data_IF_529866806530
#
_entry.id   IF_529866806530
#
_cell.length_a   1.000
_cell.length_b   1.000
_cell.length_c   1.000
_cell.angle_alpha   90.00
_cell.angle_beta   90.00
_cell.angle_gamma   90.00
#
_symmetry.space_group_name_H-M   'P 1'
#
loop_
_entity.id
_entity.type
_entity.pdbx_description
1 polymer ?
#
# COMPACT_ATOMS: atom_id res chain seq x y z
N UNK A 1 -11.08 16.33 8.08
CA UNK A 1 -11.16 16.81 7.00
C UNK A 1 -10.19 15.47 5.38
N UNK A 2 -11.29 14.96 4.70
CA UNK A 2 -10.64 13.72 4.23
C UNK A 2 -9.47 14.42 3.23
N UNK A 3 -8.78 13.83 2.68
CA UNK A 3 -7.30 14.11 1.53
C UNK A 3 -8.50 13.57 -0.07
N UNK A 4 -7.96 14.40 -0.54
CA UNK A 4 -8.41 14.27 -2.14
C UNK A 4 -7.16 14.02 -3.11
N UNK A 5 -7.90 13.22 -3.75
CA UNK A 5 -6.52 12.80 -5.25
C UNK A 5 -7.19 13.25 -6.45
N UNK A 6 -6.31 13.53 -7.36
CA UNK A 6 -6.46 14.15 -8.68
C UNK A 6 -5.23 12.69 -9.71
N UNK A 7 -6.14 12.34 -10.17
CA UNK A 7 -5.07 11.34 -11.39
C UNK A 7 -4.80 12.23 -12.51
N UNK A 8 -3.56 12.65 -12.42
CA UNK A 8 -3.02 13.50 -14.06
C UNK A 8 -2.36 12.63 -15.14
N UNK A 9 -3.17 13.15 -16.24
CA UNK A 9 -1.95 12.21 -17.52
C UNK A 9 -1.44 13.60 -18.03
N UNK A 10 0.18 13.22 -18.17
CA UNK A 10 1.28 13.68 -18.60
C UNK A 10 1.70 13.05 -20.13
N UNK A 11 1.34 14.70 -20.90
CA UNK A 11 2.34 14.14 -22.41
C UNK A 11 3.66 13.80 -22.22
N UNK A 12 4.39 14.52 -21.37
CA UNK A 12 5.99 14.69 -21.81
C UNK A 12 6.53 12.97 -21.29
N UNK A 13 6.15 12.14 -20.61
CA UNK A 13 6.44 10.66 -20.87
C UNK A 13 6.01 9.68 -21.94
N UNK A 14 4.83 10.26 -22.80
CA UNK A 14 4.39 9.30 -23.97
C UNK A 14 5.27 9.29 -25.18
N UNK A 15 6.12 8.01 -25.24
CA UNK A 15 5.93 7.70 -26.25
C UNK A 15 4.71 7.59 -27.76
N UNK A 16 4.07 7.52 -27.70
CA UNK A 16 2.46 7.59 -28.29
C UNK A 16 2.17 9.12 -28.95
N UNK A 17 1.54 8.97 -30.21
CA UNK A 17 1.33 10.03 -30.56
C UNK A 17 0.13 11.04 -30.03
N UNK A 18 0.12 12.30 -29.94
CA UNK A 18 -0.95 13.13 -28.60
C UNK A 18 -2.41 12.85 -29.18
N UNK A 19 -2.19 12.53 -30.72
CA UNK A 19 -3.71 12.30 -30.98
C UNK A 19 -4.78 10.87 -30.82
N UNK A 20 -3.59 9.90 -30.77
CA UNK A 20 -3.87 8.68 -30.15
C UNK A 20 -3.95 8.21 -28.67
N UNK A 21 -3.53 9.41 -27.87
CA UNK A 21 -3.17 8.94 -26.33
C UNK A 21 -4.72 10.11 -26.09
N UNK A 22 -5.01 11.10 -26.95
CA UNK A 22 -6.33 11.65 -26.63
C UNK A 22 -7.41 11.03 -27.07
N UNK A 23 -7.78 10.28 -27.64
CA UNK A 23 -8.58 8.90 -28.12
C UNK A 23 -8.52 7.96 -27.15
N UNK A 24 -7.33 7.51 -26.40
CA UNK A 24 -7.58 6.62 -25.72
C UNK A 24 -7.92 7.00 -24.22
N UNK A 25 -7.87 8.56 -23.62
CA UNK A 25 -8.10 9.14 -22.36
C UNK A 25 -9.63 9.79 -22.97
N UNK A 26 -10.24 9.94 -23.98
CA UNK A 26 -11.69 10.38 -24.41
C UNK A 26 -12.25 9.25 -24.49
N UNK A 27 -12.15 7.57 -24.02
CA UNK A 27 -12.84 7.05 -24.19
C UNK A 27 -13.47 6.50 -22.37
N UNK A 28 -12.22 6.93 -21.97
CA UNK A 28 -12.04 6.97 -20.33
C UNK A 28 -12.98 8.09 -19.48
N UNK A 29 -12.64 9.45 -20.01
CA UNK A 29 -13.46 10.43 -19.46
C UNK A 29 -15.09 10.79 -19.96
N UNK A 30 -15.35 10.05 -21.05
CA UNK A 30 -16.36 9.95 -21.85
C UNK A 30 -16.35 11.61 -22.23
N UNK A 31 -15.53 12.38 -23.10
CA UNK A 31 -15.46 13.09 -23.85
C UNK A 31 -14.65 13.01 -25.28
N UNK A 32 -15.25 14.30 -25.87
CA UNK A 32 -14.25 14.33 -26.97
C UNK A 32 -12.89 14.18 -27.68
N UNK A 33 -12.26 13.24 -28.54
CA UNK A 33 -10.90 13.53 -28.38
C UNK A 33 -10.05 14.73 -28.89
N UNK A 34 -10.86 15.21 -29.81
CA UNK A 34 -10.35 16.79 -30.00
C UNK A 34 -10.12 17.82 -28.86
N UNK A 35 -11.11 17.98 -27.82
CA UNK A 35 -11.54 18.16 -26.69
C UNK A 35 -10.19 18.24 -25.27
N UNK A 36 -9.70 17.04 -25.44
CA UNK A 36 -8.72 16.07 -24.94
C UNK A 36 -7.17 16.68 -25.31
N UNK A 37 -7.69 16.28 -26.83
CA UNK A 37 -5.93 16.67 -26.96
C UNK A 37 -5.49 18.42 -27.24
N UNK A 38 -6.49 18.98 -27.22
CA UNK A 38 -6.37 20.74 -26.70
C UNK A 38 -6.01 20.73 -25.18
N UNK A 39 -6.27 20.17 -24.92
CA UNK A 39 -6.06 20.34 -23.21
C UNK A 39 -4.83 19.62 -22.57
N UNK A 40 -4.35 18.66 -23.20
CA UNK A 40 -2.67 17.55 -23.26
C UNK A 40 -1.88 18.63 -23.96
N UNK A 41 -1.97 19.05 -24.94
CA UNK A 41 -1.46 20.61 -25.61
C UNK A 41 -0.95 21.00 -24.68
N UNK A 42 -1.88 21.83 -23.48
CA UNK A 42 -2.10 22.78 -22.91
C UNK A 42 -0.88 22.52 -21.33
N UNK A 43 -1.06 21.15 -21.11
CA UNK A 43 -0.41 20.78 -20.36
C UNK A 43 -1.10 19.03 -19.66
N UNK A 44 -0.28 19.12 -18.22
CA UNK A 44 -1.40 17.65 -17.28
C UNK A 44 -2.45 17.94 -17.45
N UNK A 45 -3.33 17.13 -17.88
CA UNK A 45 -4.82 17.20 -17.43
C UNK A 45 -5.19 16.10 -16.37
N UNK A 46 -5.36 16.92 -15.96
CA UNK A 46 -6.67 16.29 -14.73
C UNK A 46 -7.60 15.42 -15.02
N UNK A 47 -8.07 14.06 -15.18
CA UNK A 47 -9.15 13.13 -15.94
C UNK A 47 -10.04 12.99 -15.03
N UNK A 48 -9.84 13.14 -13.37
CA UNK A 48 -11.16 12.95 -12.21
C UNK A 48 -10.52 13.50 -11.53
N UNK A 49 -11.00 14.33 -10.33
CA UNK A 49 -10.83 15.22 -8.96
C UNK A 49 -11.22 14.77 -7.94
N UNK A 50 -11.16 14.71 -6.99
CA UNK A 50 -11.71 14.68 -5.38
C UNK A 50 -11.98 13.37 -5.28
N UNK A 51 -11.08 12.01 -5.82
CA UNK A 51 -11.24 10.82 -5.40
C UNK A 51 -11.03 10.18 -4.61
N UNK A 52 -11.38 9.83 -3.64
CA UNK A 52 -10.53 8.91 -2.55
C UNK A 52 -9.44 8.31 -3.10
N UNK A 53 -8.57 8.32 -2.28
CA UNK A 53 -7.46 7.36 -2.11
C UNK A 53 -7.29 5.91 -3.00
N UNK A 54 -8.54 5.36 -2.67
CA UNK A 54 -8.93 4.20 -3.40
C UNK A 54 -9.04 3.75 -4.97
N UNK A 55 -10.63 5.20 -4.98
CA UNK A 55 -10.65 5.47 -6.31
C UNK A 55 -9.53 6.08 -7.05
N UNK A 56 -9.18 6.73 -6.54
CA UNK A 56 -7.37 7.43 -7.52
C UNK A 56 -6.98 5.99 -8.29
N UNK A 57 -6.43 5.17 -6.98
CA UNK A 57 -5.43 4.00 -7.64
C UNK A 57 -6.36 3.05 -8.30
N UNK A 58 -7.27 3.10 -8.27
CA UNK A 58 -8.38 1.57 -9.20
C UNK A 58 -8.10 2.73 -11.02
N UNK A 59 -8.75 4.15 -11.04
CA UNK A 59 -8.53 5.06 -12.01
C UNK A 59 -6.92 4.84 -12.48
N UNK A 60 -6.03 5.01 -11.86
CA UNK A 60 -4.41 4.86 -12.29
C UNK A 60 -4.20 3.22 -12.95
N UNK A 61 -4.58 2.09 -12.28
CA UNK A 61 -4.42 0.72 -12.94
C UNK A 61 -5.22 0.18 -14.26
N UNK A 62 -6.47 1.20 -14.17
CA UNK A 62 -7.25 1.11 -15.31
C UNK A 62 -6.30 2.21 -16.60
N UNK A 63 -5.83 3.30 -16.40
CA UNK A 63 -5.16 3.86 -17.13
C UNK A 63 -4.05 3.01 -17.65
N UNK A 64 -2.92 2.66 -16.72
CA UNK A 64 -1.89 1.85 -16.65
C UNK A 64 -2.15 0.69 -17.78
N UNK A 65 -3.54 0.05 -17.79
CA UNK A 65 -3.27 -1.50 -18.55
C UNK A 65 -3.45 -0.60 -20.03
N UNK A 66 -4.59 0.41 -20.27
CA UNK A 66 -4.57 1.31 -21.20
C UNK A 66 -3.00 1.67 -21.94
N UNK A 67 -2.56 1.10 -21.30
CA UNK A 67 -0.71 2.32 -21.37
C UNK A 67 -0.93 4.03 -21.63
N UNK A 68 -1.55 4.17 -20.79
CA UNK A 68 -1.57 5.69 -20.67
C UNK A 68 -0.53 6.34 -19.40
N UNK A 69 0.43 6.66 -19.80
CA UNK A 69 1.06 7.51 -18.76
C UNK A 69 0.63 8.45 -17.68
N UNK A 70 0.11 8.07 -16.50
CA UNK A 70 -0.29 9.09 -15.52
C UNK A 70 -0.02 9.22 -13.97
N UNK A 71 -0.19 9.96 -13.59
CA UNK A 71 0.55 10.53 -12.11
C UNK A 71 -0.64 10.53 -10.51
N UNK A 72 -0.78 10.17 -10.04
CA UNK A 72 -1.73 10.48 -8.59
C UNK A 72 -0.62 11.76 -8.29
N UNK A 73 -1.88 12.71 -7.83
CA UNK A 73 -1.10 14.16 -6.88
C UNK A 73 -2.41 13.99 -6.31
N UNK A 74 -1.98 14.45 -4.90
CA UNK A 74 -3.13 14.80 -3.85
C UNK A 74 -2.79 15.96 -3.79
N UNK A 75 -4.31 16.37 -3.58
CA UNK A 75 -4.38 17.93 -3.64
C UNK A 75 -4.41 18.51 -2.67
N UNK A 76 -3.31 18.71 -2.35
CA UNK A 76 -2.68 20.11 -0.97
C UNK A 76 -3.77 21.32 -1.74
N UNK A 77 -5.30 21.61 -0.59
CA UNK A 77 -5.34 22.59 -0.90
C UNK A 77 -4.73 24.26 -1.44
N UNK A 78 -5.58 24.62 -2.40
CA UNK A 78 -5.90 26.00 -3.01
C UNK A 78 -4.84 26.47 -3.86
N UNK A 79 -4.68 25.31 -5.41
CA UNK A 79 -4.63 25.66 -7.42
C UNK A 79 -5.66 25.23 -7.49
N UNK A 80 -6.66 26.27 -8.23
CA UNK A 80 -7.82 26.14 -9.20
C UNK A 80 -7.12 25.79 -10.85
N UNK A 81 -6.47 24.42 -10.74
CA UNK A 81 -6.27 24.28 -12.36
C UNK A 81 -7.44 23.66 -12.81
N UNK A 82 -7.19 23.60 -14.08
CA UNK A 82 -8.16 23.52 -15.58
C UNK A 82 -8.52 22.05 -15.09
N UNK A 83 -9.97 22.16 -15.20
CA UNK A 83 -10.69 21.17 -14.44
C UNK A 83 -11.68 20.22 -15.45
N UNK A 84 -11.63 19.02 -15.58
CA UNK A 84 -12.58 18.01 -16.18
C UNK A 84 -13.80 17.45 -15.75
N UNK A 85 -14.45 17.97 -15.06
CA UNK A 85 -15.67 17.46 -14.51
C UNK A 85 -16.61 16.75 -15.54
N UNK A 86 -16.64 15.26 -14.88
CA UNK A 86 -17.20 13.95 -15.72
C UNK A 86 -18.75 14.41 -15.45
N UNK A 87 -19.36 14.82 -16.38
CA UNK A 87 -20.83 15.29 -16.52
C UNK A 87 -21.63 13.81 -16.91
N UNK A 88 -22.40 13.69 -15.19
CA UNK A 88 -23.38 12.14 -15.19
C UNK A 88 -24.49 12.84 -16.30
N UNK A 89 -24.73 11.93 -16.48
CA UNK A 89 -26.00 12.28 -17.62
C UNK A 89 -27.72 12.69 -16.57
N UNK A 90 -28.08 13.46 -16.52
CA UNK A 90 -28.83 14.41 -15.98
C UNK A 90 -30.33 14.87 -17.06
N UNK A 91 -31.13 14.25 -17.31
CA UNK A 91 -32.26 15.22 -18.21
C UNK A 91 -33.05 16.22 -17.27
N UNK A 92 -32.95 17.18 -17.41
CA UNK A 92 -34.02 18.51 -17.34
C UNK A 92 -33.31 19.56 -17.91
N UNK A 93 -33.88 20.56 -18.57
CA UNK A 93 -34.29 21.94 -19.23
C UNK A 93 -33.56 23.20 -18.31
N UNK A 94 -33.19 24.22 -19.24
CA UNK A 94 -32.29 25.11 -18.81
C UNK A 94 -32.33 26.69 -17.99
N UNK A 95 -32.01 26.99 -16.83
CA UNK A 95 -32.21 28.22 -16.64
C UNK A 95 -30.93 29.15 -16.85
N UNK A 96 -30.87 30.30 -17.70
CA UNK A 96 -30.15 31.43 -17.71
C UNK A 96 -29.47 31.84 -16.01
N UNK A 97 -28.20 32.52 -16.17
CA UNK A 97 -27.35 33.64 -15.63
C UNK A 97 -26.07 33.79 -16.24
N UNK A 98 -26.05 34.89 -16.99
CA UNK A 98 -24.64 35.65 -17.47
C UNK A 98 -24.16 36.02 -16.19
N UNK A 99 -23.04 36.62 -15.96
CA UNK A 99 -21.49 36.94 -16.76
C UNK A 99 -20.82 37.89 -15.65
N UNK A 100 -19.59 38.08 -16.18
CA UNK A 100 -18.47 39.12 -15.69
C UNK A 100 -17.75 38.63 -14.40
N UNK A 101 -16.42 38.53 -14.23
CA UNK A 101 -15.12 39.25 -14.85
C UNK A 101 -14.45 39.84 -14.13
N UNK A 102 -12.81 39.43 -14.14
CA UNK A 102 -11.92 40.21 -13.76
C UNK A 102 -10.63 39.74 -13.93
N UNK A 103 -10.05 40.24 -14.59
CA UNK A 103 -8.49 40.37 -15.26
C UNK A 103 -7.61 41.00 -14.20
N UNK A 104 -6.35 40.61 -13.67
CA UNK A 104 -5.30 41.53 -13.50
C UNK A 104 -4.49 39.72 -12.99
N UNK A 105 -3.59 40.33 -14.01
CA UNK A 105 -2.17 41.04 -14.10
C UNK A 105 -0.89 40.97 -13.15
N UNK A 106 0.06 40.24 -13.14
CA UNK A 106 1.64 39.89 -12.38
C UNK A 106 2.36 39.34 -12.86
N UNK A 107 3.36 40.37 -13.36
CA UNK A 107 4.62 39.91 -14.21
C UNK A 107 5.81 39.43 -13.03
N UNK A 108 6.53 38.72 -13.68
CA UNK A 108 8.01 38.97 -13.03
C UNK A 108 8.57 37.64 -12.14
N UNK A 109 9.66 36.48 -12.09
CA UNK A 109 10.78 36.67 -12.85
C UNK A 109 11.60 35.53 -12.58
N UNK A 110 12.30 35.76 -13.68
CA UNK A 110 13.76 35.14 -14.24
C UNK A 110 14.70 33.69 -13.30
N UNK A 111 14.79 33.01 -13.99
CA UNK A 111 15.99 32.64 -13.89
C UNK A 111 16.95 32.02 -12.77
N UNK A 112 17.32 30.85 -13.01
CA UNK A 112 18.10 29.63 -11.84
C UNK A 112 18.82 28.94 -12.76
N UNK A 113 19.26 28.63 -13.77
CA UNK A 113 20.38 27.76 -14.67
C UNK A 113 21.25 27.75 -13.16
N UNK A 114 21.55 26.34 -13.04
CA UNK A 114 22.51 25.75 -12.20
C UNK A 114 23.19 24.58 -13.71
N UNK A 115 24.13 24.94 -14.02
CA UNK A 115 25.35 23.88 -14.54
C UNK A 115 26.34 23.63 -13.75
N UNK A 116 26.66 22.53 -13.65
CA UNK A 116 28.09 21.72 -13.73
C UNK A 116 28.95 22.15 -12.51
N UNK A 117 29.08 20.51 -11.50
CA UNK A 117 30.86 20.67 -11.42
C UNK A 117 30.99 18.93 -11.07
N UNK A 118 31.21 18.09 -11.93
CA UNK A 118 32.54 17.57 -11.41
C UNK A 118 32.68 17.19 -10.30
N UNK A 119 33.19 15.70 -10.47
CA UNK A 119 33.35 14.25 -9.53
C UNK A 119 33.62 13.17 -10.00
N UNK A 120 34.92 13.04 -10.92
CA UNK A 120 35.54 12.65 -11.98
C UNK A 120 36.42 11.80 -10.49
N UNK A 121 36.23 10.15 -10.00
CA UNK A 121 36.96 9.81 -9.10
C UNK A 121 37.86 8.89 -10.20
N UNK A 122 39.23 9.11 -9.86
CA UNK A 122 40.25 8.32 -10.87
C UNK A 122 40.34 6.85 -10.58
N UNK A 123 40.46 6.24 -11.19
CA UNK A 123 40.98 4.70 -10.41
C UNK A 123 42.38 4.83 -10.49
N UNK A 124 42.94 4.18 -9.70
CA UNK A 124 44.50 4.42 -9.73
C UNK A 124 45.47 3.60 -10.57
N UNK A 125 46.50 3.54 -10.58
CA UNK A 125 47.29 2.91 -11.52
C UNK A 125 47.52 1.65 -11.74
N UNK A 126 46.94 1.10 -12.61
CA UNK A 126 48.05 0.07 -13.28
C UNK A 126 49.63 -0.03 -13.67
N UNK A 127 49.74 -1.18 -13.34
CA UNK A 127 51.51 -1.16 -14.25
C UNK A 127 51.45 -1.33 -15.37
N UNK A 128 52.93 -1.09 -15.86
CA UNK A 128 53.32 -0.85 -17.57
C UNK A 128 52.93 -2.48 -18.22
N UNK A 129 51.82 -2.65 -18.23
CA UNK A 129 52.32 -3.85 -19.27
C UNK A 129 52.19 -3.23 -20.86
N UNK A 130 53.64 -3.96 -21.46
CA UNK A 130 53.80 -2.98 -22.77
C UNK A 130 52.93 -4.19 -23.83
N UNK A 131 51.69 -3.10 -24.38
CA UNK A 131 51.29 -3.32 -25.48
C UNK A 131 52.10 -3.73 -26.91
N UNK A 132 51.45 -5.05 -26.47
CA UNK A 132 51.99 -5.52 -28.20
C UNK A 132 51.01 -4.64 -29.62
N UNK A 133 52.07 -4.07 -30.32
CA UNK A 133 51.30 -3.12 -31.34
C UNK A 133 50.58 -4.48 -32.54
N UNK A 134 50.56 -5.60 -32.55
CA UNK A 134 50.51 -6.96 -33.39
C UNK A 134 48.76 -7.23 -32.33
N UNK A 135 48.96 -6.65 -31.34
CA UNK A 135 47.53 -7.48 -30.33
C UNK A 135 46.00 -6.53 -30.67
N UNK A 136 46.52 -5.60 -31.60
CA UNK A 136 45.01 -5.45 -32.27
C UNK A 136 44.60 -5.77 -33.50
N UNK A 137 45.46 -6.55 -34.06
CA UNK A 137 45.57 -7.43 -35.43
C UNK A 137 45.01 -9.07 -35.53
N UNK A 138 45.02 -9.55 -34.06
CA UNK A 138 45.26 -10.93 -33.85
C UNK A 138 44.43 -10.76 -32.52
N UNK A 139 43.15 -10.86 -32.12
CA UNK A 139 42.42 -10.77 -30.91
C UNK A 139 42.80 -11.75 -30.05
N UNK A 140 42.95 -13.05 -30.76
CA UNK A 140 42.63 -14.46 -30.66
C UNK A 140 44.01 -15.07 -29.85
N UNK A 141 44.93 -14.23 -29.99
CA UNK A 141 45.84 -14.57 -29.05
C UNK A 141 46.01 -14.34 -27.32
N UNK A 142 45.04 -13.52 -26.65
CA UNK A 142 44.73 -13.10 -25.77
C UNK A 142 43.75 -14.46 -24.53
N UNK A 143 42.86 -15.24 -25.85
CA UNK A 143 42.03 -16.21 -24.45
C UNK A 143 42.28 -17.24 -23.91
N UNK A 144 43.73 -17.57 -24.22
CA UNK A 144 44.28 -18.95 -23.62
C UNK A 144 45.35 -18.80 -22.33
N UNK A 145 45.52 -17.64 -21.66
CA UNK A 145 45.76 -17.44 -20.41
C UNK A 145 44.90 -17.43 -19.27
N UNK A 146 43.51 -17.54 -19.26
CA UNK A 146 42.93 -17.68 -17.98
C UNK A 146 42.23 -18.93 -17.97
N UNK A 147 41.80 -20.16 -18.05
CA UNK A 147 40.96 -21.55 -18.32
C UNK A 147 41.77 -21.96 -17.46
N UNK A 148 42.45 -21.93 -16.07
CA UNK A 148 42.31 -22.57 -15.24
C UNK A 148 42.88 -22.40 -13.87
N UNK A 149 41.44 -22.61 -12.89
CA UNK A 149 41.55 -22.19 -11.94
C UNK A 149 40.01 -22.06 -11.13
N UNK A 150 39.22 -22.67 -10.08
CA UNK A 150 39.03 -22.53 -8.98
C UNK A 150 37.96 -23.77 -8.53
N UNK A 151 38.50 -25.09 -7.92
CA UNK A 151 37.39 -25.84 -8.44
C UNK A 151 36.62 -25.65 -6.69
N UNK A 152 35.65 -26.46 -6.80
CA UNK A 152 34.60 -26.87 -5.34
C UNK A 152 34.62 -26.27 -4.41
N UNK A 153 32.77 -26.32 -4.11
CA UNK A 153 32.60 -26.65 -2.75
C UNK A 153 30.73 -25.98 -2.36
N UNK A 154 29.85 -26.80 -2.40
CA UNK A 154 28.69 -26.82 -2.18
C UNK A 154 27.68 -27.69 -1.35
N UNK A 155 28.46 -27.69 -0.35
CA UNK A 155 27.17 -28.54 0.93
C UNK A 155 26.22 -27.31 1.48
N UNK A 156 25.06 -27.68 1.65
CA UNK A 156 24.41 -27.07 2.82
C UNK A 156 24.50 -27.81 4.32
N UNK A 157 24.41 -27.06 4.86
CA UNK A 157 23.87 -27.12 6.41
C UNK A 157 22.66 -25.99 6.50
N UNK A 158 21.35 -26.22 7.05
CA UNK A 158 21.19 -27.68 8.52
C UNK A 158 19.72 -26.50 9.15
N UNK A 159 19.38 -27.23 10.37
CA UNK A 159 18.58 -27.04 11.12
C UNK A 159 16.56 -26.86 10.85
N UNK A 160 15.83 -26.59 11.23
CA UNK A 160 15.40 -27.17 12.72
C UNK A 160 14.14 -26.69 12.97
N UNK A 161 12.99 -27.82 13.66
CA UNK A 161 11.64 -27.24 14.31
C UNK A 161 10.95 -27.66 13.77
N UNK A 162 10.44 -28.91 15.19
CA UNK A 162 9.01 -28.88 15.42
C UNK A 162 8.45 -28.13 16.22
N UNK A 163 7.08 -28.60 16.86
CA UNK A 163 5.63 -29.19 15.69
C UNK A 163 4.36 -28.46 16.54
N UNK A 164 3.58 -29.21 15.73
CA UNK A 164 2.06 -28.11 15.81
C UNK A 164 1.20 -29.15 15.75
N UNK A 165 0.36 -29.93 16.63
CA UNK A 165 -0.75 -30.52 16.60
C UNK A 165 -1.55 -31.08 18.16
N UNK A 166 -2.19 -31.13 18.60
CA UNK A 166 -3.78 -30.60 18.75
C UNK A 166 -4.48 -30.19 19.80
N UNK A 167 -5.50 -29.49 19.40
CA UNK A 167 -7.09 -30.12 19.29
C UNK A 167 -8.11 -30.44 20.57
N UNK A 168 -9.03 -29.24 20.59
CA UNK A 168 -10.66 -29.97 21.33
C UNK A 168 -10.79 -29.19 22.33
N UNK A 169 -12.13 -28.16 22.81
CA UNK A 169 -13.07 -28.22 23.54
C UNK A 169 -14.26 -28.86 23.17
N UNK A 170 -14.57 -29.17 24.67
CA UNK A 170 -15.77 -29.68 24.72
C UNK A 170 -16.98 -29.24 25.31
N UNK A 171 -18.51 -29.54 23.97
CA UNK A 171 -19.76 -28.62 24.75
C UNK A 171 -20.37 -29.66 25.58
N UNK A 172 -21.05 -28.83 26.16
CA UNK A 172 -22.29 -29.53 27.09
C UNK A 172 -23.48 -28.22 27.13
N UNK A 173 -24.18 -28.34 26.13
CA UNK A 173 -25.60 -27.75 27.31
C UNK A 173 -26.75 -29.03 27.26
N UNK A 174 -26.97 -28.77 28.47
CA UNK A 174 -28.68 -29.33 28.50
C UNK A 174 -29.68 -29.05 29.77
N UNK A 175 -30.75 -27.81 29.61
CA UNK A 175 -31.84 -28.08 29.80
C UNK A 175 -33.24 -28.91 30.66
N UNK A 176 -33.67 -27.90 31.35
CA UNK A 176 -34.90 -28.49 31.80
C UNK A 176 -35.78 -27.01 32.95
N UNK A 177 -36.76 -26.37 32.16
CA UNK A 177 -38.28 -26.66 32.22
C UNK A 177 -38.52 -26.95 33.16
N UNK A 178 -39.60 -26.28 33.99
CA UNK A 178 -40.49 -26.76 35.42
C UNK A 178 -41.59 -25.38 34.96
N UNK A 179 -42.29 -25.79 34.60
CA UNK A 179 -43.94 -24.62 34.83
C UNK A 179 -44.39 -25.22 36.66
N UNK A 180 -44.94 -23.96 36.77
CA UNK A 180 -46.07 -24.95 37.60
C UNK A 180 -47.30 -23.70 37.82
N UNK A 181 -48.31 -23.80 37.55
CA UNK A 181 -49.57 -22.32 38.01
C UNK A 181 -49.79 -23.23 39.06
N UNK A 182 -50.97 -22.33 39.67
CA UNK A 182 -51.95 -22.53 40.40
C UNK A 182 -52.69 -21.57 41.89
N UNK A 183 -54.01 -20.81 41.21
CA UNK A 183 -54.63 -21.05 41.89
C UNK A 183 -54.65 -19.80 43.56
N UNK A 184 -55.95 -18.52 44.05
CA UNK A 184 -57.06 -18.84 43.38
C UNK A 184 -57.85 -17.74 44.23
N UNK A 185 -58.85 -17.19 44.01
CA UNK A 185 -59.66 -16.24 43.93
C UNK A 185 -60.40 -16.29 45.51
N UNK A 186 -60.96 -15.20 45.96
CA UNK A 186 -62.19 -14.74 46.34
C UNK A 186 -62.42 -14.89 47.93
N UNK A 187 -63.12 -13.50 48.51
CA UNK A 187 -63.37 -13.65 49.86
C UNK A 187 -64.27 -12.18 50.34
N UNK A 188 -65.08 -11.98 49.16
CA UNK A 188 -65.69 -10.61 49.81
C UNK A 188 -67.05 -11.52 51.00
N UNK A 189 -67.42 -10.88 51.35
CA UNK A 189 -68.63 -10.60 52.71
C UNK A 189 -68.92 -9.64 53.57
N UNK A 190 -70.49 -9.17 52.07
CA UNK A 190 -70.87 -8.09 53.33
C UNK A 190 -71.65 -8.52 54.45
N UNK A 191 -71.62 -7.40 55.59
CA UNK A 191 -72.59 -7.48 57.20
C UNK A 191 -74.04 -7.49 56.61
N UNK A 192 -74.84 -8.20 57.17
CA UNK A 192 -76.29 -8.17 57.41
C UNK A 192 -76.50 -7.70 58.98
N UNK A 193 -77.77 -6.48 58.82
CA UNK A 193 -78.00 -5.84 60.20
C UNK A 193 -78.41 -6.83 61.36
N UNK A 194 -78.20 -5.90 62.46
CA UNK A 194 -79.07 -6.09 63.70
C UNK A 194 -80.14 -4.72 63.78
N UNK A 195 -81.32 -4.58 63.86
CA UNK A 195 -82.23 -3.43 64.38
C UNK A 195 -82.34 -3.66 65.99
N UNK A 196 -82.05 -2.25 66.76
CA UNK A 196 -82.59 -1.95 67.95
C UNK A 196 -82.83 -0.76 68.39
N UNK A 197 -84.25 -0.58 68.69
CA UNK A 197 -84.65 0.64 68.77
C UNK A 197 -83.99 1.02 70.34
N UNK A 198 -83.15 2.38 70.32
CA UNK A 198 -83.15 3.32 71.35
C UNK A 198 -83.36 4.79 71.61
N UNK A 199 -84.60 4.72 72.05
CA UNK A 199 -85.10 6.16 72.24
C UNK A 199 -83.91 7.55 72.03
N UNK A 200 -83.91 8.80 71.13
CA UNK A 200 -83.47 9.78 71.13
C UNK A 200 -82.67 10.24 72.35
N UNK A 201 -81.60 10.32 72.71
CA UNK A 201 -80.79 11.28 74.01
C UNK A 201 -80.59 12.43 73.13
N UNK A 202 -81.18 13.46 74.06
CA UNK A 202 -80.78 14.72 73.21
C UNK A 202 -79.59 15.31 72.62
N UNK A 203 -79.47 15.54 71.46
CA UNK A 203 -78.53 15.96 70.13
C UNK A 203 -77.31 16.60 71.92
N UNK A 204 -76.21 15.83 71.69
CA UNK A 204 -75.60 16.51 72.75
C UNK A 204 -74.41 17.48 71.47
N UNK A 205 -74.71 18.78 71.71
CA UNK A 205 -74.05 19.48 70.42
C UNK A 205 -72.59 19.45 70.31
N UNK A 206 -71.90 18.98 71.47
CA UNK A 206 -70.22 18.77 72.21
C UNK A 206 -69.95 17.81 71.21
N UNK A 207 -70.70 16.69 70.70
CA UNK A 207 -70.76 15.48 70.09
C UNK A 207 -70.32 15.77 68.45
N UNK A 208 -71.95 16.44 68.57
CA UNK A 208 -71.98 16.70 66.71
C UNK A 208 -71.10 17.65 66.15
N UNK A 209 -70.57 18.58 67.44
CA UNK A 209 -69.83 19.70 66.90
C UNK A 209 -68.18 18.80 66.88
N UNK A 210 -67.72 17.71 67.65
CA UNK A 210 -67.02 16.86 67.37
C UNK A 210 -66.74 15.85 65.88
N UNK A 211 -67.98 15.36 65.51
CA UNK A 211 -68.39 15.31 64.55
C UNK A 211 -68.60 15.45 63.09
N UNK A 212 -68.92 16.83 63.18
CA UNK A 212 -68.97 18.38 62.34
C UNK A 212 -67.67 19.27 62.37
N UNK A 213 -66.93 19.19 62.98
CA UNK A 213 -65.65 19.81 63.22
C UNK A 213 -64.62 19.36 62.00
N UNK A 214 -64.41 20.08 61.81
CA UNK A 214 -63.73 20.57 60.18
C UNK A 214 -62.95 19.19 60.54
N UNK A 215 -63.35 18.19 59.26
CA UNK A 215 -62.38 17.21 58.79
C UNK A 215 -61.50 18.54 57.85
N UNK A 216 -60.38 19.59 58.55
CA UNK A 216 -58.92 20.01 58.04
C UNK A 216 -58.36 18.43 57.71
N UNK A 217 -58.80 18.99 55.73
CA UNK A 217 -58.18 17.92 54.97
C UNK A 217 -56.58 17.54 55.46
N UNK A 218 -57.18 16.54 56.49
CA UNK A 218 -55.34 15.78 56.94
C UNK A 218 -55.11 15.25 55.78
N UNK A 219 -53.88 15.19 55.15
CA UNK A 219 -53.49 14.16 54.00
C UNK A 219 -53.38 12.87 54.19
N UNK A 220 -53.99 11.97 53.35
CA UNK A 220 -54.24 10.14 53.42
C UNK A 220 -53.08 9.83 54.18
N UNK A 221 -51.88 10.28 53.98
CA UNK A 221 -50.84 9.76 54.44
C UNK A 221 -50.38 10.05 55.53
N UNK A 222 -50.49 11.23 56.44
CA UNK A 222 -50.00 12.15 57.69
C UNK A 222 -49.94 10.78 58.64
N UNK A 223 -48.74 10.94 59.59
CA UNK A 223 -48.86 9.85 60.71
C UNK A 223 -49.55 9.84 62.15
N UNK A 224 -50.33 9.09 62.34
CA UNK A 224 -51.46 9.65 63.24
C UNK A 224 -50.57 9.63 65.17
N UNK A 225 -49.77 10.52 65.28
CA UNK A 225 -48.76 10.61 66.31
C UNK A 225 -47.27 11.02 65.79
N UNK A 226 -46.39 10.58 66.52
CA UNK A 226 -44.89 11.01 66.24
C UNK A 226 -44.33 10.22 65.12
N UNK A 227 -44.05 10.65 63.97
CA UNK A 227 -43.52 10.07 63.31
C UNK A 227 -41.52 9.80 64.27
N UNK A 228 -40.83 8.88 64.31
CA UNK A 228 -39.45 9.24 64.54
C UNK A 228 -38.26 9.22 63.50
N UNK A 229 -39.45 9.06 62.08
CA UNK A 229 -38.66 9.05 60.62
C UNK A 229 -37.98 10.60 60.71
N UNK A 230 -36.86 10.68 59.54
CA UNK A 230 -36.08 11.99 59.33
C UNK A 230 -37.34 12.68 58.15
N UNK A 231 -37.29 13.77 58.32
CA UNK A 231 -37.82 14.74 57.26
C UNK A 231 -37.40 14.17 56.05
N UNK A 232 -38.44 14.04 55.12
CA UNK A 232 -38.48 13.90 53.44
C UNK A 232 -37.70 14.67 52.67
N UNK A 233 -36.50 14.60 51.88
CA UNK A 233 -35.67 16.11 51.18
C UNK A 233 -36.33 15.85 49.72
N UNK A 234 -37.56 16.39 49.39
CA UNK A 234 -37.24 16.47 47.80
C UNK A 234 -36.05 16.88 46.74
N UNK A 235 -35.47 17.73 47.56
CA UNK A 235 -34.15 18.03 46.51
C UNK A 235 -33.10 16.85 46.43
N UNK A 236 -32.66 16.41 47.64
CA UNK A 236 -31.92 14.96 47.66
C UNK A 236 -32.68 13.80 46.18
N UNK A 237 -34.01 13.60 46.22
CA UNK A 237 -34.74 12.75 45.23
C UNK A 237 -34.30 13.61 43.75
N UNK A 238 -34.43 15.13 43.70
CA UNK A 238 -34.79 15.75 42.33
C UNK A 238 -32.39 15.47 42.22
N UNK A 239 -31.41 15.42 43.44
CA UNK A 239 -30.41 15.47 42.64
C UNK A 239 -29.88 14.51 42.67
N UNK A 240 -30.62 13.15 42.73
CA UNK A 240 -30.06 11.61 42.70
C UNK A 240 -30.40 11.98 41.34
N UNK A 241 -31.57 12.45 40.64
CA UNK A 241 -32.20 11.87 39.35
C UNK A 241 -31.71 12.65 38.48
N UNK A 242 -30.72 14.10 38.67
CA UNK A 242 -29.97 14.53 37.96
C UNK A 242 -28.89 13.76 37.65
N UNK A 243 -28.07 13.34 38.52
CA UNK A 243 -26.55 11.88 38.70
C UNK A 243 -26.82 11.09 38.06
N UNK A 244 -28.38 9.88 38.33
CA UNK A 244 -28.53 9.20 37.53
C UNK A 244 -30.53 9.30 37.33
N UNK A 245 -30.74 9.34 35.67
CA UNK A 245 -31.86 9.02 35.34
C UNK A 245 -32.88 7.50 36.64
N UNK A 246 -33.43 7.97 36.85
CA UNK A 246 -34.26 7.45 37.38
C UNK A 246 -33.85 6.83 39.29
N UNK A 247 -32.56 7.71 39.40
CA UNK A 247 -32.48 7.58 41.18
C UNK A 247 -33.27 7.76 42.19
N UNK A 248 -33.67 9.26 42.16
CA UNK A 248 -34.89 9.86 42.37
C UNK A 248 -36.24 9.14 42.84
N UNK A 249 -36.10 8.27 41.82
CA UNK A 249 -37.70 7.81 41.75
C UNK A 249 -37.37 6.66 42.87
N UNK A 250 -36.51 5.80 42.56
CA UNK A 250 -35.74 5.15 43.35
C UNK A 250 -35.95 5.33 44.94
N UNK A 251 -35.40 6.86 45.53
CA UNK A 251 -35.28 7.49 46.46
C UNK A 251 -36.72 7.13 47.18
N UNK A 252 -37.81 7.78 46.08
CA UNK A 252 -39.09 8.02 46.38
C UNK A 252 -39.49 6.48 46.75
N UNK A 253 -39.33 5.31 46.53
CA UNK A 253 -40.12 4.29 46.72
C UNK A 253 -40.72 3.31 45.16
N UNK A 254 -40.54 4.22 43.85
CA UNK A 254 -41.06 3.99 43.18
C UNK A 254 -39.58 3.07 41.78
N UNK A 255 -39.45 1.97 41.91
CA UNK A 255 -38.43 1.35 41.29
C UNK A 255 -38.83 0.93 40.00
N UNK A 256 -40.01 0.83 39.77
CA UNK A 256 -40.74 0.69 38.23
C UNK A 256 -40.26 1.29 37.36
N UNK A 257 -40.67 2.76 38.11
CA UNK A 257 -40.96 4.24 37.21
C UNK A 257 -39.19 4.55 37.10
N UNK A 258 -38.44 4.18 37.87
CA UNK A 258 -36.41 4.67 37.70
C UNK A 258 -36.33 3.37 37.02
N UNK A 259 -36.73 2.27 36.03
CA UNK A 259 -36.50 1.39 35.43
C UNK A 259 -37.31 2.25 33.71
N UNK A 260 -38.17 2.63 33.73
CA UNK A 260 -38.18 3.25 32.32
C UNK A 260 -36.84 4.57 31.91
N UNK A 261 -37.44 5.35 33.30
CA UNK A 261 -36.24 6.45 32.59
C UNK A 261 -34.64 5.85 32.93
N UNK A 262 -34.28 4.68 33.21
CA UNK A 262 -32.83 4.26 32.95
C UNK A 262 -33.11 3.69 31.27
N UNK A 263 -34.19 3.28 31.05
CA UNK A 263 -34.32 2.93 29.80
C UNK A 263 -34.16 4.04 28.51
N UNK A 264 -34.80 5.12 28.84
CA UNK A 264 -35.23 6.30 27.77
C UNK A 264 -34.13 7.52 28.09
N UNK A 265 -32.94 6.78 29.06
CA UNK A 265 -31.45 7.60 29.38
C UNK A 265 -31.15 8.49 28.16
N UNK A 266 -30.91 8.08 26.83
CA UNK A 266 -30.08 8.71 26.03
C UNK A 266 -30.90 10.17 25.18
N UNK A 267 -32.23 10.32 25.43
CA UNK A 267 -32.70 11.43 25.50
C UNK A 267 -32.76 13.09 26.39
N UNK A 268 -32.40 13.79 26.04
CA UNK A 268 -32.29 14.85 27.35
C UNK A 268 -33.85 15.16 28.20
N UNK A 269 -34.74 14.98 27.24
CA UNK A 269 -36.28 15.06 27.74
C UNK A 269 -37.03 14.04 28.66
N UNK A 270 -36.86 13.14 28.37
CA UNK A 270 -36.69 11.66 29.93
C UNK A 270 -36.02 12.24 30.94
N UNK A 271 -34.55 12.35 30.88
CA UNK A 271 -33.80 12.64 32.10
C UNK A 271 -34.70 14.25 32.70
N UNK A 272 -35.15 15.03 32.15
CA UNK A 272 -35.99 16.34 32.51
C UNK A 272 -37.02 16.24 33.23
N UNK A 273 -37.73 15.04 32.56
CA UNK A 273 -38.63 14.68 33.00
C UNK A 273 -39.01 13.90 34.48
N UNK A 274 -37.63 12.69 34.94
CA UNK A 274 -37.54 12.07 35.63
C UNK A 274 -36.89 13.14 37.02
N UNK A 275 -36.26 14.12 36.55
CA UNK A 275 -36.05 15.44 37.49
C UNK A 275 -37.01 15.92 38.35
N UNK A 276 -37.98 16.56 37.51
CA UNK A 276 -39.21 17.15 37.66
C UNK A 276 -39.97 16.02 38.09
N UNK A 277 -40.25 15.19 37.92
CA UNK A 277 -41.13 13.81 38.96
C UNK A 277 -40.68 13.85 39.76
N UNK A 278 -39.59 13.22 40.29
CA UNK A 278 -38.74 13.12 41.57
C UNK A 278 -38.62 14.07 42.65
N UNK A 279 -38.89 15.43 42.01
CA UNK A 279 -39.45 16.44 43.15
C UNK A 279 -40.44 16.68 43.68
N UNK A 280 -41.46 16.58 42.46
CA UNK A 280 -43.09 16.67 42.46
C UNK A 280 -43.62 15.94 43.33
N UNK A 281 -42.60 14.47 43.22
CA UNK A 281 -43.71 13.39 43.95
C UNK A 281 -42.84 13.13 45.27
N UNK A 282 -41.56 13.79 45.48
CA UNK A 282 -40.90 13.96 46.80
C UNK A 282 -41.45 14.95 47.51
N UNK A 283 -42.03 16.26 46.93
CA UNK A 283 -42.77 16.89 47.32
C UNK A 283 -44.52 16.59 48.56
N UNK A 284 -44.91 15.71 47.26
CA UNK A 284 -46.28 15.03 47.93
C UNK A 284 -46.15 13.95 49.75
N UNK A 285 -44.69 13.58 49.14
CA UNK A 285 -44.09 12.79 50.36
C UNK A 285 -43.82 13.52 51.70
N UNK A 286 -43.25 14.57 51.03
CA UNK A 286 -43.28 15.71 52.48
C UNK A 286 -44.75 15.91 52.95
N UNK A 287 -45.56 16.27 52.03
CA UNK A 287 -46.43 16.71 52.23
C UNK A 287 -47.90 15.82 52.79
N UNK A 288 -47.35 14.45 52.87
CA UNK A 288 -48.00 13.59 53.27
C UNK A 288 -49.21 13.04 52.59
N UNK A 289 -49.31 13.59 51.09
CA UNK A 289 -50.20 13.42 49.86
C UNK A 289 -49.91 11.73 49.10
N UNK A 290 -48.67 11.53 49.45
CA UNK A 290 -48.48 9.85 49.25
C UNK A 290 -47.28 9.40 50.15
N UNK A 291 -47.61 8.08 49.77
CA UNK A 291 -47.02 6.87 51.20
C UNK A 291 -45.50 7.20 51.16
N UNK A 292 -44.66 7.33 52.10
CA UNK A 292 -43.37 7.34 52.64
C UNK A 292 -42.75 6.00 52.27
N UNK A 293 -41.56 6.30 51.85
CA UNK A 293 -40.92 4.87 51.24
C UNK A 293 -40.24 4.44 52.61
N UNK A 294 -39.97 3.08 52.43
CA UNK A 294 -38.94 2.18 53.31
C UNK A 294 -37.62 2.59 53.65
N UNK A 295 -37.57 2.42 54.82
CA UNK A 295 -35.85 3.13 55.41
C UNK A 295 -35.19 2.41 54.37
N UNK A 296 -33.84 2.70 54.24
CA UNK A 296 -33.22 2.33 53.49
C UNK A 296 -32.79 2.73 51.70
N UNK A 297 -34.20 3.15 51.64
CA UNK A 297 -34.39 3.49 49.95
C UNK A 297 -33.54 4.49 49.56
N UNK A 298 -33.04 5.62 49.99
CA UNK A 298 -31.54 6.20 50.28
C UNK A 298 -30.43 5.38 50.02
N UNK A 299 -30.23 4.31 50.33
CA UNK A 299 -28.81 3.42 50.29
C UNK A 299 -29.33 2.09 48.46
N UNK A 300 -30.17 2.23 48.45
CA UNK A 300 -30.68 1.59 47.29
C UNK A 300 -30.66 2.30 45.93
N UNK A 301 -30.96 3.92 46.08
CA UNK A 301 -31.02 4.41 44.97
C UNK A 301 -29.60 4.98 44.53
N UNK A 302 -28.57 5.65 45.91
CA UNK A 302 -27.55 5.35 45.95
C UNK A 302 -26.70 4.51 45.30
N UNK A 303 -27.06 2.93 44.97
CA UNK A 303 -26.32 2.06 44.79
C UNK A 303 -27.04 1.72 43.14
N UNK A 304 -28.10 2.01 42.96
CA UNK A 304 -28.62 1.70 41.33
C UNK A 304 -27.98 3.42 41.00
N UNK A 305 -27.70 4.19 41.27
CA UNK A 305 -26.67 4.96 40.49
C UNK A 305 -24.92 4.71 40.49
N UNK A 306 -24.49 4.32 41.16
CA UNK A 306 -23.21 3.78 41.08
C UNK A 306 -23.68 2.77 40.11
N UNK A 307 -24.50 1.55 40.05
CA UNK A 307 -24.71 0.36 39.43
C UNK A 307 -24.88 0.98 37.68
N UNK A 308 -25.70 2.33 37.52
CA UNK A 308 -26.11 2.62 36.36
C UNK A 308 -24.15 3.45 35.59
N UNK A 309 -23.75 3.86 36.39
CA UNK A 309 -22.75 4.58 36.02
C UNK A 309 -22.04 3.07 35.42
N UNK A 310 -21.57 2.33 35.93
CA UNK A 310 -20.87 0.78 36.05
C UNK A 310 -21.57 0.21 34.67
N UNK A 311 -22.74 -0.45 34.77
CA UNK A 311 -23.38 -0.24 33.39
C UNK A 311 -22.42 0.55 32.12
N UNK A 312 -22.94 2.30 32.10
CA UNK A 312 -22.79 2.86 31.15
C UNK A 312 -21.12 2.77 31.02
N UNK A 313 -20.07 2.52 31.66
CA UNK A 313 -18.98 2.27 31.43
C UNK A 313 -18.39 1.04 30.79
N UNK A 314 -19.08 0.05 30.98
CA UNK A 314 -19.43 -1.59 30.16
C UNK A 314 -19.51 -1.00 29.16
N UNK A 315 -20.43 -0.44 28.49
CA UNK A 315 -20.94 -0.57 27.70
C UNK A 315 -20.22 0.90 26.28
N UNK A 316 -19.82 1.87 27.13
CA UNK A 316 -18.58 2.75 26.27
C UNK A 316 -17.04 1.82 26.13
N UNK A 317 -16.64 1.14 27.24
CA UNK A 317 -16.03 0.17 27.27
C UNK A 317 -15.72 -0.78 26.06
N UNK A 318 -17.03 -1.30 25.64
CA UNK A 318 -17.09 -2.49 24.95
C UNK A 318 -17.20 -1.43 23.29
N UNK A 319 -17.99 -0.31 23.26
CA UNK A 319 -17.79 0.85 22.24
C UNK A 319 -16.46 0.93 21.82
N UNK A 320 -15.62 1.01 22.66
CA UNK A 320 -14.32 1.61 22.49
C UNK A 320 -13.36 1.10 21.67
N UNK A 321 -13.48 -0.46 22.24
CA UNK A 321 -12.73 -2.01 22.35
C UNK A 321 -13.03 -1.77 20.58
N UNK A 322 -14.56 -2.41 20.07
CA UNK A 322 -14.89 -2.83 18.88
C UNK A 322 -14.45 -1.32 18.02
N UNK A 323 -14.69 0.05 18.20
CA UNK A 323 -13.98 1.03 17.44
C UNK A 323 -12.45 0.53 17.24
N UNK A 324 -11.97 0.38 17.95
CA UNK A 324 -10.57 -0.04 18.17
C UNK A 324 -10.35 -1.25 16.89
N UNK A 325 -10.92 -2.40 17.29
CA UNK A 325 -10.75 -3.56 16.23
C UNK A 325 -10.80 -2.93 14.96
N UNK A 326 -11.79 -1.87 14.04
CA UNK A 326 -12.41 -1.51 13.26
C UNK A 326 -11.14 -0.57 13.04
N UNK A 327 -10.60 -0.20 13.69
CA UNK A 327 -9.92 0.87 13.11
C UNK A 327 -8.34 0.32 12.30
N UNK A 328 -7.81 -0.57 13.14
CA UNK A 328 -6.96 -1.62 13.28
C UNK A 328 -7.45 -2.22 12.06
N UNK A 329 -8.46 -2.84 11.70
CA UNK A 329 -8.98 -3.52 10.08
C UNK A 329 -8.83 -2.65 9.29
N UNK A 330 -9.16 -1.61 8.87
CA UNK A 330 -9.09 -0.06 8.15
C UNK A 330 -7.62 -0.15 7.67
N UNK A 331 -6.30 -0.02 8.84
CA UNK A 331 -5.33 0.01 8.78
C UNK A 331 -4.76 -1.06 7.97
N UNK A 332 -4.92 -2.65 8.39
CA UNK A 332 -4.36 -3.52 7.56
C UNK A 332 -5.02 -3.72 5.82
N UNK A 333 -5.97 -3.34 5.79
CA UNK A 333 -6.16 -3.35 4.35
C UNK A 333 -5.68 -2.69 3.86
N UNK A 334 -5.31 -1.09 4.33
CA UNK A 334 -4.64 -0.21 3.71
C UNK A 334 -3.11 -0.68 3.20
N UNK A 335 -2.26 -1.46 4.59
CA UNK A 335 -0.99 -2.28 3.91
C UNK A 335 -1.19 -3.06 3.26
N UNK A 336 -2.17 -3.93 3.18
CA UNK A 336 -2.02 -5.07 2.37
C UNK A 336 -2.53 -4.33 0.47
N UNK A 337 -3.14 -3.40 0.76
CA UNK A 337 -3.35 -2.32 -0.77
C UNK A 337 -2.24 -1.88 -1.21
N UNK A 338 -1.31 -1.21 -0.22
CA UNK A 338 -0.23 -0.70 -0.87
C UNK A 338 0.97 -1.63 -1.17
N UNK A 339 1.07 -3.23 -0.39
CA UNK A 339 2.09 -4.39 -0.18
C UNK A 339 1.55 -5.03 -2.24
N UNK A 340 0.12 -4.76 -2.44
CA UNK A 340 -0.06 -5.05 -3.66
C UNK A 340 -0.29 -4.16 -4.94
N UNK A 341 -0.49 -3.30 -4.86
CA UNK A 341 0.41 -2.26 -5.69
C UNK A 341 2.02 -2.26 -5.98
N UNK A 342 2.93 -2.12 -4.93
CA UNK A 342 3.77 -2.69 -4.97
C UNK A 342 4.33 -3.76 -5.49
N UNK A 343 3.58 -4.99 -5.48
CA UNK A 343 3.92 -6.14 -6.15
C UNK A 343 3.51 -5.85 -7.79
N UNK A 344 2.54 -5.14 -7.87
CA UNK A 344 2.22 -5.47 -9.41
C UNK A 344 3.17 -3.89 -10.22
N UNK A 345 3.62 -3.22 -9.16
CA UNK A 345 4.54 -2.09 -9.94
C UNK A 345 5.88 -3.12 -10.57
N UNK A 346 6.39 -3.77 -9.40
CA UNK A 346 7.46 -4.71 -9.48
C UNK A 346 7.43 -5.63 -10.57
N UNK A 347 6.15 -6.45 -10.75
CA UNK A 347 6.12 -7.56 -12.29
C UNK A 347 5.95 -6.64 -13.22
N UNK A 348 5.28 -5.34 -13.46
CA UNK A 348 5.50 -4.62 -14.73
C UNK A 348 6.82 -4.38 -14.73
N UNK A 349 7.59 -3.95 -13.69
CA UNK A 349 9.09 -3.56 -13.90
C UNK A 349 10.25 -4.66 -14.55
N UNK A 350 9.69 -5.94 -13.77
CA UNK A 350 10.23 -7.18 -14.48
C UNK A 350 10.23 -7.24 -16.12
N UNK A 351 8.66 -7.22 -16.32
CA UNK A 351 8.38 -7.54 -17.40
C UNK A 351 9.10 -6.52 -18.91
N UNK A 352 9.34 -5.35 -18.24
CA UNK A 352 10.04 -3.72 -18.85
C UNK A 352 11.77 -4.57 -18.92
N UNK A 353 11.91 -5.01 -18.10
CA UNK A 353 13.57 -5.71 -17.98
C UNK A 353 13.80 -6.79 -18.65
N UNK A 354 12.92 -7.66 -18.86
CA UNK A 354 12.99 -8.55 -19.95
C UNK A 354 12.60 -8.22 -21.47
N UNK A 355 11.38 -7.35 -21.34
CA UNK A 355 11.79 -6.58 -23.04
C UNK A 355 12.96 -6.19 -23.18
N UNK A 356 13.57 -5.07 -22.37
CA UNK A 356 14.79 -4.07 -22.70
C UNK A 356 15.78 -5.61 -23.12
N UNK A 357 15.88 -7.12 -22.09
CA UNK A 357 17.41 -7.76 -22.10
C UNK A 357 16.94 -8.29 -23.61
N UNK A 358 16.12 -8.66 -24.38
CA UNK A 358 15.30 -9.71 -25.41
C UNK A 358 15.96 -8.19 -26.76
N UNK A 359 15.60 -7.43 -26.42
CA UNK A 359 15.99 -6.03 -27.61
C UNK A 359 17.81 -6.28 -27.44
N UNK A 360 18.45 -5.78 -26.50
CA UNK A 360 19.49 -5.78 -26.32
C UNK A 360 20.15 -7.16 -26.68
N UNK A 361 19.80 -8.00 -26.10
CA UNK A 361 20.59 -9.46 -27.04
C UNK A 361 20.13 -9.93 -28.42
N UNK A 362 19.25 -9.13 -28.77
CA UNK A 362 18.66 -9.31 -30.33
C UNK A 362 20.07 -8.17 -31.19
N UNK A 363 20.00 -7.13 -30.68
CA UNK A 363 21.06 -6.14 -30.86
C UNK A 363 22.61 -6.63 -31.19
N UNK A 364 23.07 -7.12 -29.97
CA UNK A 364 24.47 -7.76 -29.71
C UNK A 364 24.49 -8.64 -31.00
N UNK A 365 23.59 -9.82 -31.26
CA UNK A 365 23.38 -10.83 -32.21
C UNK A 365 23.48 -9.88 -33.95
N UNK A 366 22.93 -8.95 -34.21
CA UNK A 366 22.66 -8.14 -35.28
C UNK A 366 24.37 -7.88 -35.35
N UNK A 367 25.15 -6.75 -34.14
CA UNK A 367 26.20 -6.70 -34.36
C UNK A 367 27.26 -7.44 -34.43
N UNK A 368 26.95 -8.40 -33.59
CA UNK A 368 28.15 -9.96 -33.96
C UNK A 368 28.18 -10.35 -35.07
N UNK A 369 26.91 -10.39 -35.78
CA UNK A 369 26.73 -10.98 -37.48
C UNK A 369 27.40 -10.26 -38.37
N UNK A 370 26.91 -9.03 -38.49
CA UNK A 370 28.21 -7.58 -39.07
C UNK A 370 29.27 -7.88 -38.73
N UNK A 371 30.18 -7.93 -37.61
CA UNK A 371 31.32 -8.05 -37.28
C UNK A 371 31.90 -9.42 -38.13
N UNK A 372 30.95 -10.71 -38.00
CA UNK A 372 31.35 -11.79 -39.10
C UNK A 372 31.74 -11.50 -40.59
N UNK A 373 30.70 -11.13 -41.09
CA UNK A 373 30.57 -10.59 -42.49
C UNK A 373 31.64 -9.45 -42.70
N UNK A 374 31.84 -8.45 -41.92
CA UNK A 374 33.13 -7.57 -42.53
C UNK A 374 34.15 -8.36 -42.27
N UNK A 375 34.65 -9.04 -41.47
CA UNK A 375 35.61 -10.14 -41.59
C UNK A 375 36.01 -11.19 -42.79
N UNK A 376 34.60 -11.37 -42.85
CA UNK A 376 34.41 -12.40 -44.27
C UNK A 376 34.64 -11.84 -44.91
N UNK A 377 34.68 -10.43 -45.71
CA UNK A 377 34.70 -9.47 -46.65
C UNK A 377 35.84 -9.08 -46.72
N UNK A 378 36.99 -9.11 -45.58
CA UNK A 378 38.39 -8.79 -45.53
C UNK A 378 39.37 -9.83 -45.62
N UNK A 379 38.51 -10.83 -45.34
CA UNK A 379 39.77 -12.37 -45.85
C UNK A 379 40.66 -12.15 -47.16
N UNK A 380 41.47 -11.78 -47.14
CA UNK A 380 42.88 -12.33 -47.54
C UNK A 380 42.87 -13.99 -47.91
N UNK A 381 43.04 -14.22 -49.11
CA UNK A 381 43.31 -15.72 -49.10
C UNK A 381 43.99 -16.47 -48.38
N UNK A 382 43.51 -17.48 -47.99
CA UNK A 382 44.15 -18.22 -46.75
C UNK A 382 45.73 -18.50 -47.50
N UNK A 383 46.10 -18.80 -48.69
CA UNK A 383 46.99 -19.10 -48.80
C UNK A 383 48.49 -17.60 -48.86
N UNK A 384 47.31 -16.59 -48.86
CA UNK A 384 48.56 -15.41 -48.90
C UNK A 384 48.66 -15.50 -47.57
N UNK A 385 47.42 -15.02 -47.01
CA UNK A 385 47.51 -15.52 -45.37
C UNK A 385 48.81 -16.35 -44.85
N UNK A 386 48.91 -17.70 -45.14
CA UNK A 386 50.03 -18.33 -44.96
C UNK A 386 51.17 -18.35 -45.36
N UNK A 387 51.18 -17.09 -46.04
CA UNK A 387 52.34 -17.12 -46.97
C UNK A 387 53.00 -15.45 -46.26
N UNK A 388 52.24 -14.76 -45.73
CA UNK A 388 52.63 -13.70 -45.14
C UNK A 388 53.26 -13.77 -43.50
N UNK A 389 52.18 -15.15 -42.75
CA UNK A 389 52.31 -15.69 -41.65
C UNK A 389 53.77 -16.43 -41.65
N UNK A 390 54.31 -16.92 -42.68
CA UNK A 390 55.28 -17.62 -43.30
C UNK A 390 56.50 -17.36 -42.83
N UNK A 391 56.56 -15.67 -43.33
CA UNK A 391 57.33 -14.75 -43.55
C UNK A 391 57.92 -14.43 -41.93
N UNK A 392 56.68 -13.77 -41.57
CA UNK A 392 56.86 -12.89 -40.19
C UNK A 392 57.75 -14.43 -39.31
N UNK A 393 57.09 -15.45 -38.89
CA UNK A 393 57.76 -16.56 -38.62
C UNK A 393 59.08 -16.93 -38.37
N UNK A 394 59.70 -16.97 -40.11
CA UNK A 394 60.21 -17.60 -40.34
C UNK A 394 61.77 -16.16 -40.11
N UNK A 395 61.42 -15.02 -39.85
CA UNK A 395 61.75 -13.70 -39.25
C UNK A 395 62.10 -14.71 -37.73
N UNK A 396 61.32 -14.60 -37.16
CA UNK A 396 61.67 -14.99 -35.87
C UNK A 396 62.14 -16.24 -35.73
N UNK A 397 62.33 -16.95 -36.23
CA UNK A 397 63.25 -18.21 -35.93
C UNK A 397 64.13 -17.90 -36.42
N UNK A 398 65.06 -16.89 -37.29
CA UNK A 398 66.22 -16.36 -37.37
C UNK A 398 66.92 -15.24 -36.31
N UNK A 399 66.11 -14.55 -35.54
CA UNK A 399 65.75 -13.78 -34.23
C UNK A 399 66.44 -14.75 -33.00
N UNK A 400 65.94 -16.33 -33.00
CA UNK A 400 65.66 -16.94 -31.72
C UNK A 400 65.03 -17.10 -31.17
N UNK A 401 63.66 -16.83 -31.79
CA UNK A 401 62.50 -16.48 -30.68
C UNK A 401 61.96 -17.58 -31.11
N UNK A 402 62.23 -18.74 -30.56
CA UNK A 402 61.56 -20.58 -30.39
C UNK A 402 60.15 -20.40 -30.49
N UNK A 403 59.81 -19.96 -29.41
CA UNK A 403 58.18 -20.08 -28.96
C UNK A 403 57.08 -19.29 -30.19
N UNK A 404 58.13 -18.22 -30.52
CA UNK A 404 57.20 -17.53 -31.56
C UNK A 404 57.06 -17.99 -32.82
N UNK A 405 58.22 -18.28 -33.07
CA UNK A 405 58.43 -19.12 -34.47
C UNK A 405 57.61 -20.26 -34.47
N UNK A 406 57.42 -21.54 -33.45
CA UNK A 406 56.66 -22.59 -33.11
C UNK A 406 55.56 -22.57 -33.71
N UNK A 407 54.91 -21.84 -32.61
CA UNK A 407 53.47 -20.67 -32.85
C UNK A 407 52.99 -20.16 -34.05
N UNK A 408 53.92 -19.74 -35.05
CA UNK A 408 53.67 -18.70 -35.84
C UNK A 408 53.88 -19.93 -37.33
N UNK A 409 54.30 -20.77 -37.03
CA UNK A 409 54.71 -22.12 -38.18
C UNK A 409 53.89 -22.87 -38.06
N UNK A 410 53.23 -23.18 -36.72
CA UNK A 410 51.83 -24.26 -36.84
C UNK A 410 50.41 -24.00 -37.39
N UNK A 411 50.36 -22.34 -37.58
CA UNK A 411 49.30 -21.52 -38.11
C UNK A 411 49.34 -21.61 -39.20
N UNK A 412 50.22 -21.20 -39.83
CA UNK A 412 50.97 -21.51 -41.38
C UNK A 412 50.64 -22.95 -41.46
N UNK A 413 50.82 -24.08 -41.07
CA UNK A 413 50.26 -25.72 -40.99
C UNK A 413 49.12 -26.14 -41.28
N UNK A 414 48.53 -24.93 -40.39
CA UNK A 414 47.33 -25.29 -40.29
C UNK A 414 46.03 -24.77 -41.43
N UNK A 415 46.59 -23.62 -41.79
CA UNK A 415 46.05 -22.87 -43.07
C UNK A 415 46.86 -23.31 -45.00
N UNK A 416 47.58 -23.69 -44.32
CA UNK A 416 48.14 -24.48 -45.78
C UNK A 416 48.65 -25.31 -45.49
N UNK A 417 48.12 -26.86 -45.56
CA UNK A 417 48.98 -28.15 -45.46
C UNK A 417 50.78 -28.42 -46.53
N UNK A 418 50.25 -27.68 -47.71
CA UNK A 418 51.08 -27.97 -48.62
C UNK A 418 52.45 -27.89 -47.76
N UNK A 419 52.96 -26.71 -47.22
CA UNK A 419 54.14 -25.89 -46.58
C UNK A 419 54.63 -26.88 -45.87
N UNK A 420 55.46 -27.74 -46.51
CA UNK A 420 56.55 -28.37 -46.09
C UNK A 420 57.61 -27.95 -45.01
N UNK A 421 58.06 -26.85 -45.50
CA UNK A 421 59.32 -26.18 -44.89
C UNK A 421 58.83 -25.65 -43.55
N UNK A 422 57.44 -25.10 -43.46
CA UNK A 422 56.51 -24.71 -41.97
C UNK A 422 56.76 -25.59 -41.06
N UNK A 423 56.37 -27.40 -41.16
CA UNK A 423 56.37 -28.22 -40.65
C UNK A 423 57.58 -28.59 -40.15
N UNK A 424 59.10 -27.66 -40.95
CA UNK A 424 60.68 -28.39 -40.71
C UNK A 424 60.67 -27.00 -40.04
N UNK A 425 60.68 -26.27 -39.98
CA UNK A 425 61.16 -24.90 -39.05
C UNK A 425 59.96 -25.19 -37.80
N UNK A 426 58.95 -25.54 -37.59
CA UNK A 426 58.22 -25.95 -36.74
C UNK A 426 58.51 -26.85 -35.49
N UNK A 427 59.40 -28.19 -36.27
CA UNK A 427 59.69 -29.08 -35.75
C UNK A 427 61.13 -29.03 -35.04
N UNK A 428 62.05 -28.01 -36.18
CA UNK A 428 63.42 -27.29 -35.30
C UNK A 428 63.18 -26.33 -34.02
N UNK A 429 62.26 -25.40 -34.46
CA UNK A 429 62.12 -24.58 -33.58
C UNK A 429 61.43 -25.09 -31.88
N UNK A 430 60.92 -26.33 -32.00
CA UNK A 430 60.11 -27.02 -30.88
C UNK A 430 61.71 -27.83 -30.48
N UNK A 431 62.68 -28.41 -31.11
CA UNK A 431 63.51 -28.48 -30.18
C UNK A 431 65.03 -27.69 -29.51
N UNK A 432 64.86 -26.38 -30.43
CA UNK A 432 65.52 -25.62 -29.88
C UNK A 432 65.31 -24.69 -28.11
N UNK A 433 63.76 -25.02 -28.33
CA UNK A 433 62.91 -24.32 -27.42
C UNK A 433 63.97 -25.38 -25.81
N UNK A 434 63.87 -26.26 -26.37
CA UNK A 434 64.47 -27.45 -24.98
C UNK A 434 65.41 -27.64 -24.57
N UNK A 435 66.04 -26.90 -25.54
CA UNK A 435 67.90 -26.94 -25.69
C UNK A 435 68.61 -25.63 -24.79
N UNK A 436 69.61 -25.81 -24.28
CA UNK A 436 70.17 -24.76 -23.82
C UNK A 436 71.59 -24.57 -24.82
N UNK A 437 72.07 -25.58 -25.73
CA UNK A 437 73.31 -25.17 -26.56
C UNK A 437 72.46 -24.50 -27.66
N UNK A 438 72.70 -23.35 -27.80
CA UNK A 438 72.04 -22.22 -29.26
C UNK A 438 73.04 -21.80 -30.37
N UNK A 439 73.56 -23.43 -30.65
CA UNK A 439 74.65 -23.27 -32.09
C UNK A 439 74.42 -24.17 -32.61
N UNK A 440 73.14 -24.75 -32.86
CA UNK A 440 72.37 -25.56 -34.22
C UNK A 440 71.98 -24.53 -35.22
N UNK A 441 72.45 -24.86 -36.25
CA UNK A 441 71.92 -24.08 -37.42
C UNK A 441 70.67 -24.23 -37.91
N UNK A 442 69.93 -23.27 -37.96
CA UNK A 442 68.78 -23.33 -38.86
C UNK A 442 68.79 -24.13 -40.20
N UNK A 443 67.69 -25.18 -40.07
CA UNK A 443 67.52 -26.03 -41.40
C UNK A 443 67.64 -25.16 -42.64
N UNK A 444 68.04 -25.79 -43.58
CA UNK A 444 68.13 -25.32 -45.39
C UNK A 444 66.84 -25.03 -45.89
N UNK A 445 66.45 -23.78 -46.03
CA UNK A 445 64.72 -23.95 -46.74
C UNK A 445 64.86 -22.41 -47.74
N UNK A 446 64.21 -23.29 -48.53
CA UNK A 446 64.23 -21.95 -49.72
C UNK A 446 64.46 -20.68 -49.76
N UNK A 447 64.93 -19.97 -49.27
CA UNK A 447 65.38 -18.27 -49.52
C UNK A 447 63.83 -17.56 -49.79
N UNK A 448 63.33 -17.11 -48.75
CA UNK A 448 62.38 -16.32 -48.25
C UNK A 448 62.26 -15.38 -48.48
N UNK A 449 61.66 -14.69 -49.10
CA UNK A 449 61.41 -12.72 -49.81
C UNK A 449 61.08 -12.26 -48.69
N UNK A 450 61.76 -11.05 -48.36
CA UNK A 450 61.38 -10.11 -47.43
C UNK A 450 59.79 -10.07 -47.20
N UNK A 451 59.13 -9.53 -46.32
CA UNK A 451 57.67 -9.28 -46.60
C UNK A 451 57.46 -7.64 -47.53
N UNK A 452 58.07 -7.23 -47.75
CA UNK A 452 58.46 -5.96 -48.67
C UNK A 452 58.36 -6.47 -50.22
N UNK A 453 59.44 -7.48 -50.43
CA UNK A 453 59.66 -7.61 -51.63
C UNK A 453 58.47 -9.20 -52.01
N UNK A 454 57.84 -9.26 -50.97
CA UNK A 454 56.50 -10.31 -51.17
C UNK A 454 55.33 -9.27 -51.59
N UNK A 455 55.44 -8.71 -50.73
CA UNK A 455 53.97 -7.14 -51.13
C UNK A 455 54.11 -6.83 -52.38
N UNK A 456 55.42 -6.43 -52.73
CA UNK A 456 55.94 -5.88 -54.24
C UNK A 456 55.64 -6.77 -55.33
N UNK A 457 55.88 -8.66 -55.06
CA UNK A 457 55.86 -9.18 -56.31
C UNK A 457 53.79 -9.94 -56.22
N UNK A 458 53.32 -9.49 -55.43
CA UNK A 458 51.86 -9.94 -55.26
C UNK A 458 50.73 -8.80 -55.82
N UNK A 459 51.81 -7.69 -56.57
CA UNK A 459 51.09 -6.91 -57.34
C UNK A 459 49.94 -6.28 -56.32
N UNK A 460 49.30 -5.22 -56.45
CA UNK A 460 48.26 -4.27 -56.34
C UNK A 460 47.19 -6.01 -56.89
N UNK A 461 46.49 -6.53 -55.80
CA UNK A 461 45.48 -7.42 -55.95
C UNK A 461 44.45 -7.39 -56.79
N UNK A 462 43.53 -7.98 -58.16
CA UNK A 462 42.78 -8.08 -58.63
C UNK A 462 42.07 -6.55 -58.32
N UNK A 463 42.46 -5.12 -58.81
CA UNK A 463 41.16 -4.23 -58.51
C UNK A 463 40.00 -4.89 -59.05
N UNK A 464 39.13 -5.48 -57.99
CA UNK A 464 37.81 -5.34 -57.88
C UNK A 464 36.92 -3.76 -58.51
N UNK A 465 37.26 -3.88 -59.43
CA UNK A 465 36.39 -2.82 -60.43
C UNK A 465 36.05 -3.21 -61.61
N UNK A 466 35.40 -4.05 -61.69
CA UNK A 466 34.09 -3.59 -62.95
C UNK A 466 32.57 -5.00 -62.64
N UNK A 467 31.62 -4.31 -62.36
CA UNK A 467 30.12 -4.64 -62.37
C UNK A 467 29.66 -5.40 -61.08
N UNK A 468 28.70 -4.47 -60.57
CA UNK A 468 27.47 -4.00 -60.33
C UNK A 468 26.86 -3.08 -58.99
#
# INVERSE_FOLDING_TARGET
>A
MAAHYSVKVSCDEAKVELHELAIRVAAIAGRSPDEIQVLLEAGDVAIADSLSYAESLELQRELVRKRIPCRVVAQSGAVREVLLQRRAPTSTTPALAAASGATSGGAGAEVGKRTSEDGANAVGPAAPGGENPWAEFFPDLQEVSEAEGAGADLAPQAAAGAPVQGSAPATAQHVAAGEDARSAKKGQRAPEGSTRDETPAPLDASRLSRALGYDEERPPYAPRGYDPRPEHVPLIAAVLSVLAPGAGQVFNGEPERAQRYAWSFFLLWPWYRSVREAWEHGEQIRTWYAPRPEPGEGRRAMRFALNWWAALAVVGGLLAVTWGIVEEQRAQELRHAEAQLVAALVDAAVVDLEDAHTLAVASAGEAAQALVEARAAFTMDDDERAQRLYIIGYQSCVQRDYPLCEATMKRVTALSRDNRDAFRLQAWASMQAHREDRSVEIPEVAPVPSLEEFELQAGPGPDTIEEL
#
